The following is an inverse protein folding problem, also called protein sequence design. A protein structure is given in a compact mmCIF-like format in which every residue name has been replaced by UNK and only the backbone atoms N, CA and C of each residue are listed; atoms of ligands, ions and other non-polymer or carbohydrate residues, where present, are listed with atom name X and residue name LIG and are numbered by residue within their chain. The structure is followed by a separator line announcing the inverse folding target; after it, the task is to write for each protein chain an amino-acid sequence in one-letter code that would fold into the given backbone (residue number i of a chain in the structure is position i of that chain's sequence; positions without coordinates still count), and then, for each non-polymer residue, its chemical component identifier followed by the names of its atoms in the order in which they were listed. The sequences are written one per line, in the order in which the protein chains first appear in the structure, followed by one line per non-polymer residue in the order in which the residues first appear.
data_IF_557816237828
#
_entry.id   IF_557816237828
#
_cell.length_a   1.000
_cell.length_b   1.000
_cell.length_c   1.000
_cell.angle_alpha   90.00
_cell.angle_beta   90.00
_cell.angle_gamma   90.00
#
_symmetry.space_group_name_H-M   'P 1'
#
loop_
_entity.id
_entity.type
_entity.pdbx_description
1 polymer ?
#
# COMPACT_ATOMS: atom_id res chain seq x y z
N UNK A 1 -23.43 -34.68 -13.05
CA UNK A 1 -22.21 -33.87 -12.69
C UNK A 1 -22.12 -32.88 -13.01
N UNK A 2 -22.38 -31.64 -12.07
CA UNK A 2 -22.59 -30.28 -12.67
C UNK A 2 -21.26 -29.48 -13.01
N UNK A 3 -21.21 -28.99 -14.30
CA UNK A 3 -20.05 -27.99 -14.34
C UNK A 3 -20.46 -26.32 -13.26
N UNK A 4 -19.80 -26.22 -12.54
CA UNK A 4 -19.37 -25.64 -11.36
C UNK A 4 -18.64 -24.37 -12.83
N UNK A 5 -19.53 -23.59 -12.77
CA UNK A 5 -19.33 -22.26 -13.60
C UNK A 5 -18.50 -21.31 -12.65
N UNK A 6 -17.40 -21.16 -12.86
CA UNK A 6 -16.23 -20.18 -12.25
C UNK A 6 -16.77 -18.95 -12.38
N UNK A 7 -17.95 -18.27 -11.34
CA UNK A 7 -18.43 -17.28 -11.45
C UNK A 7 -17.29 -16.30 -10.96
N UNK A 8 -16.92 -15.24 -11.95
CA UNK A 8 -16.35 -14.42 -11.30
C UNK A 8 -16.02 -13.81 -10.38
N UNK A 9 -15.35 -13.62 -9.11
CA UNK A 9 -15.92 -12.50 -7.82
C UNK A 9 -15.39 -11.82 -7.77
N UNK A 10 -14.12 -11.25 -8.40
CA UNK A 10 -13.41 -9.92 -8.58
C UNK A 10 -14.18 -8.60 -9.95
N UNK A 11 -14.38 -7.89 -9.25
CA UNK A 11 -14.37 -6.64 -10.60
C UNK A 11 -13.44 -5.87 -10.38
N UNK A 12 -12.61 -5.56 -11.53
CA UNK A 12 -11.67 -4.82 -12.04
C UNK A 12 -12.27 -3.52 -12.99
N UNK A 13 -11.99 -1.92 -12.23
CA UNK A 13 -12.21 -1.14 -12.77
C UNK A 13 -11.07 -0.34 -13.18
N UNK A 14 -11.21 0.65 -14.37
CA UNK A 14 -10.41 1.69 -14.58
C UNK A 14 -10.30 2.86 -13.66
N UNK A 15 -9.31 2.92 -12.60
CA UNK A 15 -8.97 3.93 -11.80
C UNK A 15 -9.83 5.56 -12.58
N UNK A 16 -10.01 6.19 -12.22
CA UNK A 16 -10.30 7.62 -12.05
C UNK A 16 -9.21 8.86 -11.82
N UNK A 17 -9.10 9.66 -12.03
CA UNK A 17 -7.36 10.33 -12.10
C UNK A 17 -8.21 11.43 -11.19
N UNK A 18 -8.05 11.23 -9.90
CA UNK A 18 -7.91 12.34 -9.08
C UNK A 18 -7.90 13.72 -9.11
N UNK A 19 -8.81 14.76 -9.68
CA UNK A 19 -8.33 15.99 -9.64
C UNK A 19 -7.28 16.88 -9.05
N UNK A 20 -7.07 18.13 -9.32
CA UNK A 20 -6.22 18.55 -8.21
C UNK A 20 -7.30 18.89 -6.88
N UNK A 21 -8.37 19.59 -6.78
CA UNK A 21 -9.43 19.56 -5.78
C UNK A 21 -9.14 18.33 -4.50
N UNK A 22 -9.24 17.38 -5.56
CA UNK A 22 -9.12 15.61 -4.58
C UNK A 22 -8.30 15.86 -4.31
N UNK A 23 -6.88 16.33 -4.32
CA UNK A 23 -5.61 15.72 -3.71
C UNK A 23 -5.32 17.08 -2.39
N UNK A 24 -6.16 17.99 -2.87
CA UNK A 24 -6.19 19.57 -1.71
C UNK A 24 -6.95 19.29 -0.85
N UNK A 25 -7.71 18.31 -0.96
CA UNK A 25 -8.38 18.00 0.50
C UNK A 25 -7.64 17.75 1.75
N UNK A 26 -6.30 16.89 1.40
CA UNK A 26 -5.45 17.01 2.29
C UNK A 26 -4.06 17.70 1.98
N UNK A 27 -3.51 17.83 1.02
CA UNK A 27 -2.62 18.38 0.28
C UNK A 27 -2.79 19.96 0.49
N UNK A 28 -1.45 21.10 0.66
CA UNK A 28 -1.86 22.12 0.20
C UNK A 28 -1.93 22.51 -1.28
N UNK A 29 -2.73 23.76 -1.76
CA UNK A 29 -3.22 23.45 -2.86
C UNK A 29 -1.78 23.80 -3.48
N UNK A 30 -0.34 25.18 -3.01
CA UNK A 30 0.71 25.62 -3.88
C UNK A 30 1.50 24.37 -3.87
N UNK A 31 1.48 23.26 -3.07
CA UNK A 31 2.22 22.04 -3.38
C UNK A 31 1.64 20.99 -4.54
N UNK A 32 0.74 20.58 -4.68
CA UNK A 32 -0.28 20.64 -5.75
C UNK A 32 0.08 20.87 -7.15
N UNK A 33 0.09 22.00 -7.34
CA UNK A 33 -0.13 23.07 -8.32
C UNK A 33 1.36 23.22 -8.59
N UNK A 34 2.61 23.16 -8.01
CA UNK A 34 3.71 22.68 -8.21
C UNK A 34 4.23 21.46 -9.07
N UNK A 35 3.43 20.16 -8.34
CA UNK A 35 3.73 19.04 -8.80
C UNK A 35 3.07 18.90 -10.22
N UNK A 36 1.93 19.41 -10.78
CA UNK A 36 1.06 19.36 -11.87
C UNK A 36 2.13 20.15 -13.00
N UNK A 37 2.77 21.08 -12.09
CA UNK A 37 3.52 22.14 -13.59
C UNK A 37 4.92 21.45 -13.36
N UNK A 38 5.84 20.75 -12.56
CA UNK A 38 7.11 20.29 -12.56
C UNK A 38 7.22 19.32 -13.56
N UNK A 39 8.58 19.56 -14.33
CA UNK A 39 8.78 17.89 -15.43
C UNK A 39 10.20 18.62 -15.52
N UNK A 40 10.92 16.95 -16.13
CA UNK A 40 12.33 17.05 -16.11
C UNK A 40 12.76 18.36 -16.84
N UNK A 41 12.02 19.19 -17.88
CA UNK A 41 12.63 19.77 -18.47
C UNK A 41 12.71 21.56 -18.07
N UNK A 42 12.29 21.61 -17.04
CA UNK A 42 11.74 22.78 -16.52
C UNK A 42 12.03 22.80 -14.76
N UNK A 43 12.63 21.86 -14.34
CA UNK A 43 13.27 21.67 -12.88
C UNK A 43 13.97 23.37 -12.86
N UNK A 44 15.07 23.45 -13.28
CA UNK A 44 15.53 24.51 -12.99
C UNK A 44 15.05 26.30 -12.69
N UNK A 45 13.58 26.35 -13.14
CA UNK A 45 12.78 27.48 -13.03
C UNK A 45 11.79 27.10 -11.38
N UNK A 46 12.26 25.82 -11.15
CA UNK A 46 11.46 25.56 -9.69
C UNK A 46 12.50 24.72 -8.52
N UNK A 47 13.77 25.74 -8.97
CA UNK A 47 14.54 25.08 -7.82
C UNK A 47 14.31 25.79 -6.09
N UNK A 48 13.67 27.02 -6.10
CA UNK A 48 12.62 26.69 -4.75
C UNK A 48 11.99 25.88 -4.19
N UNK A 49 11.04 25.56 -4.99
CA UNK A 49 9.87 24.90 -4.75
C UNK A 49 10.35 23.21 -4.74
N UNK A 50 11.59 22.86 -5.69
CA UNK A 50 11.99 21.67 -5.06
C UNK A 50 12.31 21.54 -3.71
N UNK A 51 12.74 22.39 -3.21
CA UNK A 51 13.89 22.17 -1.97
C UNK A 51 12.31 22.35 -0.67
N UNK A 52 11.60 23.09 -0.93
CA UNK A 52 10.56 23.70 -0.42
C UNK A 52 9.36 22.46 -0.27
N UNK A 53 9.61 21.99 -1.12
CA UNK A 53 8.38 20.40 -1.22
C UNK A 53 9.25 18.51 -0.84
N UNK A 54 10.54 19.16 -1.21
CA UNK A 54 11.41 17.87 -0.77
C UNK A 54 11.49 16.98 -1.94
N UNK A 55 11.63 17.68 -3.18
CA UNK A 55 11.51 16.67 -4.21
C UNK A 55 12.47 17.60 -4.88
N UNK A 56 13.34 15.74 -5.91
CA UNK A 56 14.27 16.14 -6.41
C UNK A 56 15.53 15.23 -6.01
N UNK A 57 15.71 14.46 -4.80
CA UNK A 57 16.23 13.51 -4.54
C UNK A 57 15.77 12.08 -4.31
N UNK A 58 15.29 12.05 -2.87
CA UNK A 58 14.34 10.67 -2.81
C UNK A 58 13.32 10.48 -3.56
N UNK A 59 12.71 11.86 -3.98
CA UNK A 59 11.52 11.83 -4.77
C UNK A 59 11.96 12.50 -6.12
N UNK A 60 12.17 12.04 -6.82
CA UNK A 60 12.89 12.22 -8.28
C UNK A 60 11.69 13.22 -9.08
N UNK A 61 11.83 13.90 -9.68
CA UNK A 61 10.57 14.44 -11.12
C UNK A 61 10.75 13.60 -12.42
N UNK A 62 10.02 12.94 -12.44
CA UNK A 62 9.71 11.80 -14.13
C UNK A 62 9.11 12.69 -14.91
N UNK A 63 8.75 12.54 -16.25
CA UNK A 63 8.02 12.53 -16.92
C UNK A 63 6.65 11.56 -16.59
N UNK A 64 5.50 12.03 -16.57
CA UNK A 64 3.99 12.51 -16.09
C UNK A 64 3.59 11.95 -14.27
N UNK A 65 4.55 12.36 -13.76
CA UNK A 65 4.67 12.12 -12.13
C UNK A 65 3.10 12.88 -11.27
N UNK A 66 2.97 13.70 -12.31
CA UNK A 66 1.53 14.22 -11.91
C UNK A 66 0.19 13.18 -12.22
N UNK A 67 0.48 12.58 -13.20
CA UNK A 67 -0.96 11.89 -14.10
C UNK A 67 -0.86 10.16 -12.79
N UNK A 68 0.70 10.04 -12.85
CA UNK A 68 1.08 8.84 -11.98
C UNK A 68 0.32 9.08 -10.29
N UNK A 69 0.72 10.38 -9.79
CA UNK A 69 -0.25 10.45 -8.70
C UNK A 69 -1.84 10.89 -8.80
N UNK A 70 -1.85 11.52 -9.84
CA UNK A 70 -3.50 11.18 -9.77
C UNK A 70 -4.45 9.79 -10.00
N UNK A 71 -3.58 8.88 -10.98
CA UNK A 71 -4.26 7.29 -11.12
C UNK A 71 -3.97 6.90 -9.75
N UNK A 72 -2.86 6.74 -8.80
CA UNK A 72 -3.00 5.81 -7.86
C UNK A 72 -4.13 6.73 -6.50
N UNK A 73 -4.05 7.77 -6.53
CA UNK A 73 -4.73 8.63 -5.52
C UNK A 73 -6.47 8.08 -5.77
N UNK A 74 -6.55 8.79 -7.75
CA UNK A 74 -8.31 8.21 -7.76
C UNK A 74 -8.22 7.13 -7.45
N UNK A 75 -7.81 5.92 -7.34
CA UNK A 75 -7.80 4.51 -7.50
C UNK A 75 -8.20 4.66 -5.21
N UNK A 76 -7.92 4.94 -4.84
CA UNK A 76 -7.67 4.82 -3.56
C UNK A 76 -9.49 5.48 -2.70
N UNK A 77 -9.29 6.49 -3.63
CA UNK A 77 -9.90 7.68 -3.41
C UNK A 77 -11.72 6.66 -4.02
N UNK A 78 -11.78 5.48 -5.21
CA UNK A 78 -12.57 5.16 -5.73
C UNK A 78 -13.11 4.36 -4.90
N UNK A 79 -11.79 3.48 -4.15
CA UNK A 79 -12.30 2.37 -3.76
C UNK A 79 -13.12 3.01 -2.10
N UNK A 80 -12.88 3.66 -1.47
CA UNK A 80 -13.29 4.04 -0.36
C UNK A 80 -14.81 4.75 -1.08
N UNK A 81 -14.79 5.59 -2.02
CA UNK A 81 -15.97 5.75 -2.62
C UNK A 81 -17.16 4.18 -2.35
N UNK A 82 -16.80 3.06 -3.26
CA UNK A 82 -17.34 2.00 -3.27
C UNK A 82 -17.22 1.41 -1.97
N UNK A 83 -16.56 1.50 -0.93
CA UNK A 83 -16.89 0.95 0.15
C UNK A 83 -18.28 1.86 0.82
N UNK A 84 -18.12 3.36 0.51
CA UNK A 84 -18.75 4.07 1.26
C UNK A 84 -20.51 3.69 0.54
N UNK A 85 -20.48 3.54 -0.44
CA UNK A 85 -21.77 2.99 -1.30
C UNK A 85 -22.27 1.44 -1.08
N UNK A 86 -21.29 0.67 -0.02
CA UNK A 86 -21.84 -0.59 0.13
C UNK A 86 -21.49 -1.43 -1.33
N UNK A 87 -21.38 -0.34 -2.00
CA UNK A 87 -20.73 -1.31 -3.45
C UNK A 87 -20.03 -2.73 -3.25
N UNK A 88 -18.87 -2.83 -2.50
CA UNK A 88 -18.08 -3.80 -1.99
C UNK A 88 -17.99 -3.63 -0.48
N UNK A 89 -17.53 -5.09 -0.25
CA UNK A 89 -17.16 -5.20 1.04
C UNK A 89 -15.65 -5.09 1.53
N UNK A 90 -14.77 -5.12 0.62
CA UNK A 90 -13.35 -4.98 0.40
C UNK A 90 -12.87 -4.43 -1.16
N UNK A 91 -12.31 -3.62 -1.29
CA UNK A 91 -11.33 -2.90 -2.12
C UNK A 91 -10.20 -2.66 -2.28
N UNK A 92 -9.54 -2.88 -3.37
CA UNK A 92 -8.21 -3.35 -3.09
C UNK A 92 -7.09 -2.29 -4.57
N UNK A 93 -6.13 -1.72 -3.68
CA UNK A 93 -5.57 -0.72 -4.83
C UNK A 93 -3.67 -1.16 -4.43
N UNK A 94 -3.54 -1.79 -5.12
CA UNK A 94 -1.77 -2.15 -4.80
C UNK A 94 -1.04 -1.51 -5.21
N UNK A 95 -0.96 0.30 -6.53
CA UNK A 95 -0.52 0.86 -6.79
C UNK A 95 -0.77 1.98 -5.92
N UNK A 96 -1.25 2.05 -4.52
CA UNK A 96 -1.32 3.03 -3.72
C UNK A 96 -0.57 2.60 -2.31
N UNK A 97 -0.94 3.36 -1.38
CA UNK A 97 -0.59 2.85 0.01
C UNK A 97 1.00 3.68 0.47
N UNK A 98 0.83 5.23 -0.32
CA UNK A 98 2.22 6.34 -0.09
C UNK A 98 1.93 6.75 1.02
N UNK A 99 2.81 6.69 2.01
CA UNK A 99 2.02 6.92 3.74
C UNK A 99 3.02 7.85 3.80
N UNK A 100 4.22 8.10 3.17
CA UNK A 100 5.31 9.49 3.76
C UNK A 100 4.73 10.07 3.27
N UNK A 101 4.08 10.98 2.56
CA UNK A 101 3.68 12.01 1.83
C UNK A 101 2.81 12.67 2.64
N UNK A 102 3.86 14.00 3.33
CA UNK A 102 3.20 14.95 4.38
C UNK A 102 2.31 16.35 3.17
N UNK A 103 1.49 16.99 3.91
CA UNK A 103 0.66 17.94 3.88
C UNK A 103 1.35 18.97 2.62
N UNK A 104 2.67 19.22 3.20
CA UNK A 104 3.34 20.02 2.22
C UNK A 104 4.76 20.20 1.63
N UNK A 105 4.89 18.33 1.49
CA UNK A 105 6.07 17.78 0.61
C UNK A 105 5.72 16.55 0.62
N UNK A 106 6.85 15.88 -0.37
CA UNK A 106 7.34 14.93 -0.58
C UNK A 106 7.87 14.18 0.11
N UNK A 107 7.60 13.01 0.22
CA UNK A 107 8.96 12.21 1.77
C UNK A 107 8.73 11.12 1.17
N UNK A 108 9.81 10.02 1.30
CA UNK A 108 10.21 8.64 0.89
C UNK A 108 9.22 8.08 -0.31
N UNK A 109 10.06 8.41 -1.21
CA UNK A 109 9.65 8.25 -2.48
C UNK A 109 7.71 8.55 -2.70
N UNK A 110 7.16 8.62 -1.84
CA UNK A 110 5.58 9.33 -1.82
C UNK A 110 5.67 10.66 -1.97
N UNK A 111 4.05 11.27 -3.16
CA UNK A 111 4.23 12.35 -3.71
C UNK A 111 2.99 12.72 -2.94
N UNK A 112 1.77 11.91 -3.11
CA UNK A 112 0.74 12.35 -2.77
C UNK A 112 0.06 11.19 -1.25
N UNK A 113 -0.11 11.45 -1.03
CA UNK A 113 -1.08 10.35 -0.01
C UNK A 113 -2.17 10.03 -0.18
N UNK A 114 -2.34 8.63 -0.50
CA UNK A 114 -3.42 8.47 -1.16
C UNK A 114 -4.31 8.14 0.09
N UNK A 115 -3.86 7.30 1.05
CA UNK A 115 -4.55 6.66 2.05
C UNK A 115 -5.24 8.15 3.16
N UNK A 116 -4.34 8.74 3.22
CA UNK A 116 -5.04 10.10 4.23
C UNK A 116 -6.52 10.48 3.16
N UNK A 117 -6.41 10.49 1.85
CA UNK A 117 -7.19 11.10 0.97
C UNK A 117 -8.29 10.28 1.16
N UNK A 118 -8.02 8.48 0.95
CA UNK A 118 -8.76 7.64 1.34
C UNK A 118 -9.99 7.49 2.39
N UNK A 119 -8.66 7.79 3.06
CA UNK A 119 -9.66 7.94 5.13
C UNK A 119 -10.68 9.16 5.21
N UNK A 120 -10.30 10.70 4.69
CA UNK A 120 -10.91 11.62 4.57
C UNK A 120 -12.11 10.99 3.98
N UNK A 121 -12.30 10.46 2.68
CA UNK A 121 -13.64 10.06 2.02
C UNK A 121 -14.38 9.14 3.00
N UNK A 122 -13.79 8.13 3.21
CA UNK A 122 -14.92 6.60 4.27
C UNK A 122 -15.10 7.55 5.41
N UNK A 123 -14.38 8.75 5.69
CA UNK A 123 -14.89 9.52 7.31
C UNK A 123 -16.27 9.99 6.88
N UNK A 124 -16.77 10.34 5.51
CA UNK A 124 -18.25 11.18 5.22
C UNK A 124 -19.37 10.47 6.36
N UNK A 125 -18.73 8.58 6.26
CA UNK A 125 -19.50 7.95 6.32
C UNK A 125 -19.67 7.02 7.48
N UNK A 126 -18.26 6.96 8.01
CA UNK A 126 -17.63 5.65 8.78
C UNK A 126 -17.39 6.72 10.05
N UNK A 127 -17.87 6.69 11.39
CA UNK A 127 -17.32 7.09 12.52
C UNK A 127 -16.08 7.10 12.75
N UNK A 128 -15.83 5.93 12.89
CA UNK A 128 -14.33 5.48 13.46
C UNK A 128 -13.36 4.74 12.23
N UNK A 129 -12.53 4.90 11.58
CA UNK A 129 -11.83 4.33 10.42
C UNK A 129 -10.39 3.47 11.21
N UNK A 130 -10.06 2.74 11.29
CA UNK A 130 -8.79 2.18 11.52
C UNK A 130 -7.87 2.15 10.26
N UNK A 131 -6.56 2.19 10.72
CA UNK A 131 -5.64 2.19 9.55
C UNK A 131 -4.35 1.44 10.30
N UNK A 132 -4.31 0.33 9.67
CA UNK A 132 -3.29 -0.70 9.97
C UNK A 132 -2.08 -0.50 8.82
N UNK A 133 -0.87 -0.28 9.07
CA UNK A 133 0.45 -0.29 8.74
C UNK A 133 1.43 -1.44 8.37
N UNK A 134 1.82 -2.49 7.87
CA UNK A 134 2.51 -3.20 8.08
C UNK A 134 3.52 -3.44 7.20
N UNK A 135 3.87 -2.10 6.42
CA UNK A 135 5.26 -1.60 5.72
C UNK A 135 6.27 -2.01 6.59
N UNK A 136 7.66 -2.18 6.18
CA UNK A 136 8.74 -1.89 7.37
C UNK A 136 8.88 -0.41 7.89
N UNK A 137 9.07 1.02 6.82
CA UNK A 137 8.89 2.07 7.70
C UNK A 137 7.52 2.39 8.45
N UNK A 138 8.19 3.22 8.92
CA UNK A 138 6.44 4.29 10.09
C UNK A 138 5.68 4.53 9.30
N UNK A 139 4.41 4.26 9.06
CA UNK A 139 3.65 5.16 8.46
C UNK A 139 3.46 7.02 8.90
N UNK A 140 4.65 7.53 8.75
CA UNK A 140 4.90 8.57 9.47
C UNK A 140 3.60 9.81 8.58
N UNK A 141 3.76 10.15 7.97
CA UNK A 141 2.46 10.81 6.43
C UNK A 141 0.70 10.54 7.60
N UNK A 142 0.39 9.64 7.41
CA UNK A 142 -0.66 8.79 7.87
C UNK A 142 -1.01 9.09 9.64
N UNK A 143 -0.14 8.99 10.08
CA UNK A 143 0.75 9.42 11.83
C UNK A 143 0.06 11.01 11.78
N UNK A 144 0.56 11.59 11.35
CA UNK A 144 0.94 13.36 11.27
C UNK A 144 -0.94 13.51 11.02
N UNK A 145 -1.42 13.01 9.69
CA UNK A 145 -2.20 13.97 9.10
C UNK A 145 -3.69 13.43 10.23
N UNK A 146 -3.29 12.63 11.12
CA UNK A 146 -4.74 12.04 11.89
C UNK A 146 -4.36 12.20 13.39
N UNK A 147 -2.98 12.86 13.94
CA UNK A 147 -2.63 12.63 15.16
C UNK A 147 -3.37 13.71 16.72
N UNK A 148 -4.05 14.21 15.69
CA UNK A 148 -5.39 15.26 16.92
C UNK A 148 -6.67 14.86 16.62
N UNK A 149 -7.02 13.20 16.36
CA UNK A 149 -8.36 13.23 16.45
C UNK A 149 -8.61 12.02 16.82
N UNK A 150 -9.66 11.30 17.19
CA UNK A 150 -9.91 9.84 17.85
C UNK A 150 -10.95 9.52 16.97
N UNK A 151 -11.20 9.95 15.57
CA UNK A 151 -11.87 9.43 14.50
C UNK A 151 -11.55 8.87 13.29
N UNK A 152 -9.59 8.55 13.74
CA UNK A 152 -8.80 7.74 12.90
C UNK A 152 -8.11 7.16 14.05
N UNK A 153 -7.56 5.74 14.47
CA UNK A 153 -6.42 5.35 15.20
C UNK A 153 -5.89 4.74 13.82
N UNK A 154 -4.48 5.36 14.13
CA UNK A 154 -3.50 4.58 13.25
C UNK A 154 -2.31 3.28 14.07
N UNK A 155 -2.30 2.59 13.63
CA UNK A 155 -1.79 1.57 13.85
C UNK A 155 -0.43 0.95 12.91
N UNK A 156 0.49 0.72 13.36
CA UNK A 156 2.20 0.59 12.86
C UNK A 156 3.27 0.08 13.28
N UNK A 157 2.96 -1.17 12.76
CA UNK A 157 4.32 -2.19 13.07
C UNK A 157 5.67 -1.90 12.16
N UNK A 158 6.63 -1.32 12.51
CA UNK A 158 8.23 -0.86 11.63
C UNK A 158 9.47 -0.72 12.52
N UNK A 159 10.36 -1.16 11.61
CA UNK A 159 11.48 -0.97 12.40
C UNK A 159 11.77 0.07 12.62
N UNK A 160 12.03 0.15 13.88
CA UNK A 160 12.60 1.77 14.77
C UNK A 160 13.81 1.32 15.14
N UNK A 161 14.67 2.42 15.42
CA UNK A 161 16.02 2.81 16.18
C UNK A 161 17.50 2.53 14.63
N UNK A 162 18.21 2.98 15.13
CA UNK A 162 19.58 3.19 14.60
C UNK A 162 19.61 3.63 12.87
N UNK A 163 18.65 4.73 13.53
CA UNK A 163 19.00 5.90 11.96
C UNK A 163 18.13 5.36 10.85
N UNK A 164 17.21 4.31 11.46
CA UNK A 164 16.39 3.71 9.99
C UNK A 164 15.52 4.98 9.55
N UNK A 165 14.91 4.81 8.37
CA UNK A 165 13.71 6.21 8.14
C UNK A 165 12.43 5.40 8.45
N UNK A 166 11.72 6.41 8.71
CA UNK A 166 12.11 7.96 9.01
C UNK A 166 12.61 8.67 10.01
N UNK A 167 12.52 7.86 10.75
CA UNK A 167 13.06 8.07 12.23
C UNK A 167 12.25 8.44 13.50
N UNK A 168 10.70 8.33 13.25
CA UNK A 168 9.64 8.38 14.00
C UNK A 168 8.82 7.30 14.20
N UNK A 169 7.72 7.16 15.22
CA UNK A 169 7.30 5.73 15.48
C UNK A 169 7.78 5.12 16.73
N UNK A 170 8.15 5.76 17.61
CA UNK A 170 8.20 5.51 19.10
C UNK A 170 7.03 5.28 19.92
N UNK A 171 7.06 3.93 20.83
CA UNK A 171 6.18 3.24 21.11
C UNK A 171 5.73 4.39 22.02
N UNK A 172 5.63 5.66 22.38
CA UNK A 172 5.39 6.81 23.49
C UNK A 172 4.59 8.01 22.16
N UNK A 173 5.04 8.01 21.15
CA UNK A 173 3.99 8.38 20.10
C UNK A 173 2.74 8.20 20.42
N UNK A 174 1.61 8.63 21.07
CA UNK A 174 0.61 8.22 21.19
C UNK A 174 -0.69 9.09 20.90
N UNK A 175 -0.39 9.93 20.02
CA UNK A 175 -1.15 11.27 19.85
C UNK A 175 -1.48 12.40 20.87
N UNK A 176 -2.32 13.27 20.31
CA UNK A 176 -2.11 14.71 21.27
C UNK A 176 -3.95 15.02 20.90
N UNK A 177 -4.00 15.68 22.36
CA UNK A 177 -5.33 16.32 22.28
C UNK A 177 -6.50 15.20 22.54
N UNK A 178 -7.62 15.88 21.34
CA UNK A 178 -8.94 14.56 20.84
C UNK A 178 -8.23 12.72 20.51
N UNK A 179 -6.84 12.77 19.85
CA UNK A 179 -5.87 12.19 19.48
C UNK A 179 -5.75 11.42 20.25
N UNK A 180 -5.38 11.40 21.29
CA UNK A 180 -4.30 11.17 23.09
C UNK A 180 -5.02 9.58 22.40
N UNK A 181 -4.14 8.35 22.65
CA UNK A 181 -4.09 7.15 22.32
C UNK A 181 -4.93 6.26 21.55
N UNK A 182 -4.62 7.39 20.22
CA UNK A 182 -5.54 6.59 19.01
C UNK A 182 -4.09 6.49 18.05
N UNK A 183 -3.29 6.97 18.25
CA UNK A 183 -1.82 6.33 17.69
C UNK A 183 -1.21 5.23 18.60
N UNK A 184 -1.17 4.06 17.95
CA UNK A 184 -0.50 3.16 18.28
C UNK A 184 0.97 2.70 17.48
N UNK A 185 1.70 2.50 18.32
CA UNK A 185 3.38 2.52 17.27
C UNK A 185 3.50 1.14 18.21
N UNK A 186 4.13 0.65 16.97
CA UNK A 186 4.83 -1.11 17.43
C UNK A 186 6.03 -1.01 16.74
N UNK A 187 7.66 -0.59 17.56
CA UNK A 187 8.81 -0.62 17.18
C UNK A 187 9.23 -1.83 17.15
N UNK A 188 10.02 -2.14 15.80
CA UNK A 188 10.48 -3.61 16.03
C UNK A 188 12.21 -3.41 15.73
N UNK A 189 12.67 -4.52 16.05
CA UNK A 189 14.00 -5.12 15.47
C UNK A 189 14.43 -5.34 14.44
N UNK A 190 15.57 -5.56 13.82
CA UNK A 190 15.81 -6.18 12.64
C UNK A 190 15.53 -7.61 12.71
N UNK A 191 15.57 -8.66 11.71
CA UNK A 191 15.55 -9.82 11.69
C UNK A 191 14.29 -10.90 12.36
N UNK A 192 13.08 -9.61 12.57
CA UNK A 192 11.76 -10.34 12.92
C UNK A 192 11.27 -11.43 11.84
N UNK A 193 10.59 -12.54 12.35
CA UNK A 193 10.16 -14.01 12.08
C UNK A 193 8.75 -13.94 12.08
N UNK A 194 8.23 -14.60 11.68
CA UNK A 194 6.46 -14.64 10.88
C UNK A 194 5.81 -15.33 12.64
N UNK A 195 6.54 -16.02 12.98
CA UNK A 195 5.98 -16.72 14.41
C UNK A 195 6.41 -15.30 15.35
N UNK A 196 7.14 -14.91 15.97
CA UNK A 196 7.01 -13.40 16.37
C UNK A 196 6.65 -12.40 16.09
N UNK A 197 6.09 -12.07 14.57
CA UNK A 197 5.35 -11.05 13.86
C UNK A 197 3.93 -11.38 14.31
N UNK A 198 3.28 -12.77 14.38
CA UNK A 198 1.96 -13.24 14.50
C UNK A 198 2.03 -12.83 15.94
N UNK A 199 2.61 -13.38 16.85
CA UNK A 199 2.63 -13.58 18.48
C UNK A 199 2.12 -12.00 18.76
N UNK A 200 2.54 -11.11 18.16
CA UNK A 200 2.47 -9.53 18.38
C UNK A 200 1.29 -8.81 17.61
N UNK A 201 1.43 -9.21 16.06
CA UNK A 201 0.47 -8.97 15.31
C UNK A 201 -1.00 -8.96 16.34
N UNK A 202 -1.34 -10.52 16.41
CA UNK A 202 -2.74 -10.30 16.40
C UNK A 202 -3.08 -9.98 17.12
N UNK A 203 -2.82 -10.73 18.78
CA UNK A 203 -3.30 -9.69 19.84
C UNK A 203 -3.43 -8.37 20.12
N UNK A 204 -2.28 -7.76 19.31
CA UNK A 204 -2.60 -6.33 19.53
C UNK A 204 -3.71 -5.51 18.45
N UNK A 205 -4.25 -6.61 17.19
CA UNK A 205 -5.26 -5.88 16.68
C UNK A 205 -6.37 -6.64 17.36
N UNK A 206 -6.72 -7.72 17.32
CA UNK A 206 -7.54 -8.32 17.98
C UNK A 206 -8.31 -7.09 19.44
N UNK A 207 -7.12 -6.69 20.18
CA UNK A 207 -7.47 -5.95 21.10
C UNK A 207 -7.87 -3.92 20.77
N UNK A 208 -6.99 -4.24 19.65
CA UNK A 208 -7.50 -2.44 19.03
C UNK A 208 -9.06 -2.59 18.42
N UNK A 209 -9.49 -3.82 17.86
CA UNK A 209 -10.78 -3.37 17.29
C UNK A 209 -11.61 -3.65 18.23
N UNK A 210 -11.60 -4.73 19.35
CA UNK A 210 -12.48 -4.90 20.32
C UNK A 210 -12.54 -3.35 21.12
N UNK A 211 -11.47 -2.73 21.61
CA UNK A 211 -11.67 -1.38 21.92
C UNK A 211 -12.25 -0.07 21.18
N UNK A 212 -11.25 0.01 20.18
CA UNK A 212 -11.47 0.95 18.93
C UNK A 212 -13.02 0.81 18.03
N UNK A 213 -13.56 -0.40 18.12
CA UNK A 213 -15.14 -0.89 17.35
C UNK A 213 -14.32 0.19 15.95
N UNK A 214 -13.92 -0.07 14.75
CA UNK A 214 -13.60 0.40 14.00
C UNK A 214 -15.01 0.00 12.91
N UNK A 215 -15.61 1.06 12.08
CA UNK A 215 -16.65 1.00 11.31
C UNK A 215 -15.76 0.83 9.42
N UNK A 216 -14.62 1.05 9.32
CA UNK A 216 -13.74 0.46 8.34
C UNK A 216 -12.29 0.80 8.85
N UNK A 217 -11.69 -0.56 7.80
CA UNK A 217 -10.32 -0.45 7.80
C UNK A 217 -9.77 -0.04 6.84
N UNK A 218 -7.98 0.49 6.90
CA UNK A 218 -7.54 0.49 5.40
C UNK A 218 -6.32 0.16 6.37
N UNK A 219 -5.75 -0.98 5.44
CA UNK A 219 -4.70 -1.72 5.29
C UNK A 219 -3.62 -1.89 4.76
N UNK A 220 -2.70 -0.64 4.77
CA UNK A 220 -1.72 -0.90 4.01
C UNK A 220 -0.30 -1.88 3.93
N UNK A 221 -0.24 -2.75 3.26
CA UNK A 221 0.27 -3.74 2.75
C UNK A 221 2.11 -3.82 2.41
N UNK A 222 2.59 -2.41 2.36
CA UNK A 222 4.20 -2.63 2.03
C UNK A 222 4.95 -4.18 2.04
N UNK A 223 5.78 -4.55 0.96
CA UNK A 223 5.97 -5.55 0.84
C UNK A 223 7.20 -5.73 1.38
N UNK A 224 7.85 -4.83 1.50
CA UNK A 224 9.35 -4.67 1.96
C UNK A 224 9.54 -5.45 3.57
N UNK A 225 8.36 -5.09 4.24
CA UNK A 225 8.81 -5.90 5.50
C UNK A 225 9.18 -7.91 5.19
N UNK A 226 9.19 -8.26 3.82
CA UNK A 226 9.66 -9.16 3.55
C UNK A 226 10.73 -9.89 3.74
N UNK A 227 11.00 -10.94 3.99
CA UNK A 227 12.69 -11.08 4.11
C UNK A 227 13.45 -11.08 2.64
N UNK A 228 14.64 -11.05 2.55
CA UNK A 228 15.55 -10.60 1.50
C UNK A 228 14.73 -9.34 0.49
N UNK A 229 13.92 -8.54 1.10
CA UNK A 229 14.08 -7.06 0.61
C UNK A 229 15.21 -6.33 0.82
N UNK A 230 15.13 -5.35 -0.76
CA UNK A 230 16.07 -5.06 -0.82
C UNK A 230 17.00 -3.69 -0.29
N UNK A 231 15.83 -2.83 1.36
CA UNK A 231 16.12 -1.62 1.90
C UNK A 231 15.65 -2.23 3.17
N UNK A 232 14.54 -3.56 3.15
CA UNK A 232 14.19 -4.31 4.34
C UNK A 232 15.10 -4.86 5.22
N UNK A 233 14.84 -5.01 6.45
CA UNK A 233 15.84 -5.91 7.62
C UNK A 233 14.91 -6.92 8.19
N UNK A 234 13.25 -7.20 7.77
CA UNK A 234 12.81 -7.86 8.90
C UNK A 234 12.78 -9.48 7.76
N UNK A 235 12.17 -9.98 8.26
CA UNK A 235 12.66 -11.65 7.91
C UNK A 235 10.94 -12.57 7.76
N UNK A 236 10.08 -11.79 7.17
CA UNK A 236 8.84 -12.41 7.42
C UNK A 236 8.56 -13.29 5.92
N UNK A 237 8.36 -14.36 5.98
CA UNK A 237 7.66 -14.81 4.65
C UNK A 237 6.88 -14.25 3.85
N UNK A 238 6.11 -14.61 2.74
CA UNK A 238 4.98 -14.30 1.86
C UNK A 238 3.72 -15.04 2.78
N UNK A 239 3.59 -16.10 3.30
CA UNK A 239 2.77 -16.76 3.90
C UNK A 239 2.78 -15.65 5.45
N UNK A 240 3.85 -15.55 6.20
CA UNK A 240 3.68 -14.78 7.56
C UNK A 240 2.55 -13.55 7.30
N UNK A 241 3.28 -12.50 6.18
CA UNK A 241 2.98 -11.58 5.50
C UNK A 241 1.03 -11.50 5.04
N UNK A 242 1.03 -12.26 4.59
CA UNK A 242 -0.48 -13.11 4.24
C UNK A 242 -1.49 -13.29 5.21
N UNK A 243 -1.01 -13.87 6.56
CA UNK A 243 -0.96 -14.44 7.32
C UNK A 243 -1.99 -12.83 8.41
N UNK A 244 -1.20 -11.76 8.08
CA UNK A 244 -1.85 -10.71 9.03
C UNK A 244 -2.77 -9.82 7.75
N UNK A 245 -2.80 -10.13 6.23
CA UNK A 245 -4.05 -9.80 5.59
C UNK A 245 -5.25 -10.70 5.83
N UNK A 246 -5.43 -11.79 6.08
CA UNK A 246 -6.31 -13.22 6.49
C UNK A 246 -6.93 -12.59 7.62
N UNK A 247 -6.13 -12.19 8.70
CA UNK A 247 -6.57 -11.87 9.80
C UNK A 247 -7.52 -10.66 9.82
N UNK A 248 -6.87 -9.81 9.52
CA UNK A 248 -7.71 -8.39 9.09
C UNK A 248 -8.68 -8.77 8.50
N UNK A 249 -8.97 -9.42 7.20
CA UNK A 249 -10.22 -9.99 6.82
C UNK A 249 -11.26 -10.69 7.55
N UNK A 250 -10.63 -10.82 8.32
CA UNK A 250 -11.40 -11.95 9.20
C UNK A 250 -12.38 -11.17 10.38
N UNK A 251 -12.73 -10.33 10.91
CA UNK A 251 -13.08 -9.55 11.38
C UNK A 251 -14.74 -9.07 10.39
N UNK A 252 -14.40 -8.78 8.90
CA UNK A 252 -15.69 -8.51 7.98
C UNK A 252 -16.30 -7.64 8.31
N UNK A 253 -15.79 -6.48 8.68
CA UNK A 253 -15.56 -5.21 8.83
C UNK A 253 -15.00 -4.43 7.52
N UNK A 254 -15.65 -3.44 6.50
CA UNK A 254 -15.59 -3.12 5.11
C UNK A 254 -13.86 -2.99 5.17
N UNK A 255 -13.01 -2.97 3.98
CA UNK A 255 -11.77 -3.15 4.42
C UNK A 255 -10.97 -2.67 2.37
N UNK A 256 -10.47 -1.87 2.94
CA UNK A 256 -9.80 -0.95 2.02
C UNK A 256 -8.13 -1.50 1.91
N UNK A 257 -7.92 -2.37 0.75
CA UNK A 257 -6.71 -2.74 1.03
C UNK A 257 -5.12 -1.72 0.00
N UNK A 258 -4.51 -1.52 0.53
CA UNK A 258 -3.87 -0.93 -0.39
C UNK A 258 -1.85 -1.51 -0.42
N UNK A 259 -1.33 -1.29 -1.53
CA UNK A 259 0.08 -1.42 -1.81
C UNK A 259 0.84 -1.00 -0.78
N UNK A 260 2.37 -0.26 -0.65
CA UNK A 260 3.14 0.49 0.12
C UNK A 260 4.73 -0.03 -1.01
N UNK A 261 5.58 -0.01 0.08
CA UNK A 261 6.88 -0.40 0.07
C UNK A 261 7.24 -1.59 -0.77
N UNK A 262 8.06 -1.89 -1.13
CA UNK A 262 8.41 -3.86 -1.75
C UNK A 262 9.73 -3.12 -2.66
N UNK A 263 11.02 -3.74 -2.42
CA UNK A 263 11.77 -3.03 -3.37
C UNK A 263 12.83 -4.45 -3.70
N UNK A 264 12.08 -5.71 -3.71
CA UNK A 264 12.62 -7.06 -4.34
C UNK A 264 11.24 -7.58 -5.08
N UNK A 265 11.41 -6.48 -6.37
CA UNK A 265 9.94 -6.68 -7.36
C UNK A 265 8.89 -7.79 -7.39
N UNK A 266 10.20 -9.02 -7.38
CA UNK A 266 10.10 -10.13 -7.91
C UNK A 266 9.22 -11.15 -6.57
N UNK A 267 9.53 -10.62 -5.77
CA UNK A 267 8.72 -10.80 -4.00
C UNK A 267 7.31 -10.03 -3.59
N UNK A 268 7.64 -8.42 -4.04
CA UNK A 268 6.38 -7.88 -4.31
C UNK A 268 5.53 -8.61 -4.90
N UNK A 269 5.22 -9.09 -6.62
CA UNK A 269 4.00 -9.58 -7.11
C UNK A 269 4.07 -10.88 -6.60
N UNK A 270 5.06 -11.56 -6.26
CA UNK A 270 4.34 -12.88 -5.32
C UNK A 270 3.58 -12.53 -4.09
N UNK A 271 4.09 -11.92 -3.16
CA UNK A 271 3.04 -11.13 -2.17
C UNK A 271 2.00 -11.09 -2.59
N UNK A 272 1.96 -9.98 -3.36
CA UNK A 272 0.20 -9.09 -3.35
C UNK A 272 -0.38 -10.39 -4.52
N UNK A 273 0.16 -10.85 -5.01
CA UNK A 273 -0.72 -11.98 -5.97
C UNK A 273 -1.22 -12.98 -4.96
N UNK A 274 -0.22 -13.16 -3.89
CA UNK A 274 -1.25 -14.50 -2.96
C UNK A 274 -1.84 -13.93 -1.83
N UNK A 275 -1.55 -12.34 -1.41
CA UNK A 275 -2.78 -11.74 -0.87
C UNK A 275 -4.03 -11.18 -0.98
N UNK A 276 -4.06 -10.86 -2.84
CA UNK A 276 -5.16 -11.29 -3.49
C UNK A 276 -5.69 -12.74 -3.65
N UNK A 277 -5.20 -13.59 -3.62
CA UNK A 277 -5.75 -14.71 -3.66
C UNK A 277 -6.38 -15.39 -2.42
N UNK A 278 -5.96 -14.81 -0.53
CA UNK A 278 -6.59 -14.71 0.57
C UNK A 278 -8.04 -14.17 0.38
N UNK A 279 -7.56 -12.84 -0.04
CA UNK A 279 -8.46 -11.60 -0.13
C UNK A 279 -10.20 -11.90 -1.04
N UNK A 280 -10.06 -12.83 -1.98
CA UNK A 280 -11.08 -13.47 -2.81
C UNK A 280 -11.41 -14.99 -2.26
N UNK A 281 -10.87 -15.44 -1.31
CA UNK A 281 -11.19 -16.89 -1.38
C UNK A 281 -10.64 -18.16 -2.14
N UNK A 282 -9.65 -18.02 -2.86
CA UNK A 282 -8.96 -18.84 -3.75
C UNK A 282 -7.84 -19.43 -3.82
N UNK A 283 -7.85 -20.24 -3.81
CA UNK A 283 -6.10 -21.27 -3.90
C UNK A 283 -5.79 -21.26 -5.27
N UNK A 284 -4.65 -20.93 -5.14
CA UNK A 284 -3.65 -20.64 -6.08
C UNK A 284 -2.41 -21.44 -5.94
N UNK A 285 -2.10 -22.17 -7.17
CA UNK A 285 -0.93 -22.74 -7.37
C UNK A 285 0.24 -22.32 -6.57
N UNK A 286 1.30 -22.53 -5.87
CA UNK A 286 2.50 -22.90 -5.58
C UNK A 286 3.40 -22.48 -6.62
N UNK A 287 3.48 -23.46 -7.77
CA UNK A 287 4.49 -23.28 -8.83
C UNK A 287 3.61 -21.86 -9.62
N UNK A 288 4.50 -21.32 -9.90
CA UNK A 288 4.14 -20.11 -11.00
C UNK A 288 4.00 -20.13 -12.23
N UNK A 289 2.89 -19.62 -13.02
CA UNK A 289 2.75 -20.14 -14.26
C UNK A 289 3.40 -19.11 -15.29
N UNK A 290 3.89 -20.47 -16.42
CA UNK A 290 4.80 -19.93 -17.72
C UNK A 290 4.09 -18.51 -18.29
N UNK A 291 4.91 -17.52 -17.95
CA UNK A 291 4.62 -16.05 -18.65
C UNK A 291 6.13 -15.56 -19.27
N UNK A 292 6.15 -14.20 -20.09
CA UNK A 292 7.62 -13.48 -20.51
C UNK A 292 7.91 -12.92 -19.56
N UNK A 293 7.25 -12.94 -18.01
CA UNK A 293 8.22 -13.02 -16.64
C UNK A 293 8.35 -13.46 -16.02
N UNK A 294 8.72 -14.79 -16.46
CA UNK A 294 8.77 -16.48 -15.70
C UNK A 294 10.13 -16.27 -15.38
N UNK A 295 11.37 -16.08 -16.03
CA UNK A 295 12.53 -16.01 -15.77
C UNK A 295 13.29 -15.05 -14.43
N UNK A 296 12.53 -13.56 -14.51
CA UNK A 296 12.52 -13.10 -13.17
C UNK A 296 12.33 -13.72 -12.07
N UNK A 297 11.87 -14.32 -12.10
CA UNK A 297 11.53 -15.17 -10.28
C UNK A 297 12.42 -16.55 -10.91
N UNK A 298 13.37 -16.55 -10.96
CA UNK A 298 14.78 -17.42 -11.19
C UNK A 298 14.93 -16.91 -9.97
N UNK A 299 15.63 -18.52 -9.23
CA UNK A 299 15.73 -19.84 -9.44
C UNK A 299 14.86 -20.76 -9.13
N UNK A 300 13.44 -19.92 -7.90
CA UNK A 300 12.93 -20.98 -7.08
C UNK A 300 11.76 -21.33 -7.90
N UNK A 301 11.37 -19.70 -9.01
CA UNK A 301 9.65 -20.45 -9.33
C UNK A 301 9.05 -20.89 -9.22
N UNK A 302 8.73 -20.46 -7.42
CA UNK A 302 7.66 -20.92 -6.91
C UNK A 302 7.02 -19.78 -6.24
N UNK A 303 5.73 -19.69 -5.65
CA UNK A 303 5.02 -18.07 -5.39
C UNK A 303 5.59 -17.90 -3.84
N UNK A 304 5.87 -18.80 -3.21
CA UNK A 304 6.32 -18.64 -1.72
C UNK A 304 8.30 -19.28 -1.63
N UNK A 305 9.01 -18.38 -1.88
CA UNK A 305 10.14 -18.97 -1.78
C UNK A 305 10.61 -19.03 -0.37
N UNK A 306 11.70 -19.77 -0.33
CA UNK A 306 12.49 -19.74 1.19
C UNK A 306 12.84 -18.25 1.78
N UNK A 307 12.67 -17.95 3.36
CA UNK A 307 13.21 -16.97 3.53
C UNK A 307 14.62 -17.14 4.50
N UNK A 308 15.60 -16.44 4.58
CA UNK A 308 16.67 -16.99 4.65
C UNK A 308 17.01 -17.43 6.30
N UNK A 309 17.50 -18.42 6.89
CA UNK A 309 17.67 -19.10 8.18
C UNK A 309 18.90 -18.09 8.71
N UNK A 310 19.80 -17.50 8.29
CA UNK A 310 20.92 -17.13 8.77
C UNK A 310 20.18 -15.69 9.60
N UNK A 311 19.30 -14.79 9.40
CA UNK A 311 18.90 -13.61 9.82
C UNK A 311 18.75 -13.87 11.37
N UNK A 312 19.50 -13.17 12.15
CA UNK A 312 19.03 -13.31 13.12
C UNK A 312 18.22 -12.50 14.10
N UNK A 313 16.95 -12.72 14.47
CA UNK A 313 15.62 -12.18 15.16
C UNK A 313 15.97 -11.47 16.00
N UNK A 314 16.48 -10.04 16.51
CA UNK A 314 16.78 -9.17 17.28
C UNK A 314 15.71 -9.03 18.35
N UNK A 315 14.94 -9.62 18.20
CA UNK A 315 13.39 -9.55 18.98
C UNK A 315 13.45 -10.52 20.00
N UNK A 316 13.76 -10.46 21.32
CA UNK A 316 13.42 -10.64 22.24
C UNK A 316 12.00 -10.89 22.67
N UNK A 317 11.63 -12.13 23.17
CA UNK A 317 10.34 -12.37 23.77
C UNK A 317 9.80 -11.25 24.99
N UNK A 318 10.83 -11.08 25.45
CA UNK A 318 10.69 -9.97 26.22
C UNK A 318 10.33 -8.48 26.38
N UNK A 319 10.95 -8.04 25.19
CA UNK A 319 11.02 -6.74 24.49
C UNK A 319 9.48 -6.76 23.73
N UNK A 320 9.38 -7.91 23.19
CA UNK A 320 7.78 -7.73 22.08
C UNK A 320 6.61 -7.49 23.36
N UNK A 321 6.88 -8.69 24.64
CA UNK A 321 5.75 -8.54 25.47
C UNK A 321 5.84 -7.24 26.18
N UNK A 322 7.04 -6.90 26.84
CA UNK A 322 6.94 -5.12 26.99
C UNK A 322 5.63 -4.23 26.12
N UNK A 323 6.28 -4.36 24.31
CA UNK A 323 5.45 -3.68 23.83
C UNK A 323 4.33 -3.66 23.76
N UNK A 324 3.49 -5.29 23.65
CA UNK A 324 2.22 -5.80 23.44
C UNK A 324 1.60 -4.78 24.91
N UNK A 325 1.88 -4.60 26.41
CA UNK A 325 1.95 -4.66 27.39
C UNK A 325 1.79 -2.86 27.48
N UNK A 326 1.88 -2.38 26.86
CA UNK A 326 2.63 -0.81 26.71
C UNK A 326 1.15 -0.38 26.24
N UNK A 327 0.68 -1.23 24.70
CA UNK A 327 -0.03 -0.98 23.99
C UNK A 327 -1.73 -1.46 24.56
N UNK A 328 -1.64 -2.38 25.52
CA UNK A 328 -2.74 -2.67 26.35
C UNK A 328 -3.15 -1.62 27.16
N UNK A 329 -1.99 -1.00 27.86
CA UNK A 329 -2.57 0.18 28.78
C UNK A 329 -2.96 1.26 28.32
N UNK A 330 -2.13 1.49 27.02
CA UNK A 330 -2.97 2.54 26.00
C UNK A 330 -4.04 2.50 25.81
N UNK A 331 -4.65 1.41 25.46
CA UNK A 331 -6.07 1.23 24.93
C UNK A 331 -7.20 1.30 26.09
N UNK A 332 -6.99 1.00 27.23
CA UNK A 332 -7.48 0.97 28.73
C UNK A 332 -8.12 2.60 28.39
N UNK A 333 -7.27 3.74 28.04
CA UNK A 333 -7.28 4.86 28.34
C UNK A 333 -8.43 5.54 26.81
N UNK A 334 -8.83 4.80 25.87
CA UNK A 334 -10.00 5.33 25.24
C UNK A 334 -11.19 5.22 25.85
N UNK A 335 -11.93 6.73 25.01
CA UNK A 335 -12.70 6.86 25.07
C UNK A 335 -13.52 6.24 24.16
N UNK A 336 -14.75 5.80 24.48
CA UNK A 336 -15.72 4.83 23.36
C UNK A 336 -16.63 5.65 22.70
N UNK A 337 -16.90 7.15 22.82
CA UNK A 337 -17.51 7.78 22.50
C UNK A 337 -16.69 8.54 20.97
N UNK A 338 -17.02 8.33 19.96
CA UNK A 338 -16.97 9.49 18.51
C UNK A 338 -16.88 10.74 18.67
N UNK A 339 -15.95 11.75 18.83
CA UNK A 339 -16.10 13.12 18.83
C UNK A 339 -16.83 13.65 17.54
N UNK A 340 -17.37 13.20 16.94
CA UNK A 340 -18.79 13.41 15.98
C UNK A 340 -20.10 12.64 16.53
N UNK A 341 -21.10 12.93 15.98
CA UNK A 341 -22.45 12.34 15.62
C UNK A 341 -22.19 11.20 14.30
N UNK A 342 -22.85 10.61 14.40
CA UNK A 342 -23.14 9.33 13.71
C UNK A 342 -24.34 9.35 12.53
N UNK A 343 -24.21 10.12 11.26
CA UNK A 343 -25.44 9.93 10.58
C UNK A 343 -25.51 8.90 9.74
N UNK A 344 -26.38 8.05 9.16
CA UNK A 344 -26.83 7.25 8.72
C UNK A 344 -26.72 7.64 7.14
N UNK A 345 -26.22 6.80 6.19
CA UNK A 345 -25.94 7.54 4.75
C UNK A 345 -27.73 7.42 4.47
N UNK A 346 -27.51 8.58 3.36
CA UNK A 346 -28.87 9.32 2.89
C UNK A 346 -29.56 8.25 2.13
N UNK A 347 -31.14 8.14 2.37
CA UNK A 347 -31.94 7.38 1.57
C UNK A 347 -31.37 7.65 -0.02
N UNK A 348 -31.03 8.55 -0.37
CA UNK A 348 -31.26 9.53 -1.36
C UNK A 348 -29.44 8.81 -2.02
N UNK A 349 -28.43 8.72 -1.44
CA UNK A 349 -27.24 8.06 -1.98
C UNK A 349 -27.52 6.32 -2.14
N UNK A 350 -28.42 5.19 -1.33
CA UNK A 350 -28.37 4.48 -1.67
C UNK A 350 -29.19 4.03 -2.87
N UNK A 351 -29.87 5.10 -3.22
CA UNK A 351 -30.58 5.12 -4.51
C UNK A 351 -30.06 5.88 -5.83
N UNK A 352 -28.45 5.48 -5.69
CA UNK A 352 -27.65 6.20 -6.95
C UNK A 352 -28.41 5.44 -7.97
N UNK A 353 -29.32 5.83 -9.05
CA UNK A 353 -30.15 5.09 -10.16
C UNK A 353 -28.81 5.47 -11.55
N UNK A 354 -28.53 4.30 -11.84
CA UNK A 354 -27.57 4.43 -13.06
C UNK A 354 -28.08 5.16 -14.11
N UNK A 355 -29.33 5.99 -14.01
CA UNK A 355 -29.62 7.20 -15.13
C UNK A 355 -28.71 8.12 -15.43
N UNK A 356 -26.92 8.39 -14.75
CA UNK A 356 -26.28 9.39 -14.87
C UNK A 356 -24.96 8.54 -16.16
N UNK A 357 -24.75 7.31 -15.67
CA UNK A 357 -24.12 6.60 -17.03
C UNK A 357 -24.58 6.88 -18.24
N UNK A 358 -23.57 7.88 -18.81
CA UNK A 358 -23.82 7.38 -20.63
C UNK A 358 -24.86 6.25 -21.05
N UNK A 359 -25.30 6.21 -21.84
CA UNK A 359 -26.18 5.03 -22.56
C UNK A 359 -24.93 4.23 -23.27
N UNK A 360 -24.61 3.02 -22.81
CA UNK A 360 -23.90 2.19 -23.71
C UNK A 360 -23.55 2.40 -25.63
N UNK A 361 -24.65 2.68 -25.80
CA UNK A 361 -24.82 2.92 -27.35
C UNK A 361 -24.34 4.18 -27.45
N UNK A 362 -24.10 4.79 -26.71
CA UNK A 362 -23.63 6.05 -26.78
C UNK A 362 -22.26 6.15 -26.60
N UNK A 363 -20.89 5.30 -26.19
CA UNK A 363 -20.24 5.29 -26.16
C UNK A 363 -19.49 4.40 -27.35
N UNK A 364 -19.11 5.48 -28.24
CA UNK A 364 -18.90 4.82 -29.42
C UNK A 364 -17.63 4.03 -29.23
N UNK A 365 -17.03 2.77 -30.09
CA UNK A 365 -16.87 1.48 -30.07
C UNK A 365 -15.67 1.82 -29.64
N UNK A 366 -15.27 2.01 -28.70
CA UNK A 366 -13.56 1.38 -28.04
C UNK A 366 -14.17 0.25 -27.66
N UNK A 367 -13.15 -0.66 -28.54
CA UNK A 367 -12.45 -2.01 -27.96
C UNK A 367 -13.05 -2.64 -26.79
N UNK A 368 -13.42 -3.88 -27.32
CA UNK A 368 -13.84 -5.05 -25.77
C UNK A 368 -13.11 -5.16 -24.73
N UNK A 369 -13.65 -4.40 -23.59
CA UNK A 369 -12.98 -4.61 -22.51
C UNK A 369 -13.95 -6.25 -21.79
N UNK A 370 -13.46 -7.30 -21.91
CA UNK A 370 -13.62 -8.01 -21.06
C UNK A 370 -14.04 -8.16 -19.70
N UNK A 371 -15.29 -7.97 -19.24
CA UNK A 371 -16.20 -7.92 -17.66
C UNK A 371 -15.79 -9.33 -17.18
N UNK A 372 -15.36 -9.63 -15.84
CA UNK A 372 -14.79 -10.09 -15.59
C UNK A 372 -15.49 -10.35 -14.09
N UNK A 373 -16.64 -10.99 -14.02
CA UNK A 373 -17.25 -11.03 -12.20
C UNK A 373 -17.02 -11.92 -11.71
N UNK A 374 -16.79 -11.80 -10.81
CA UNK A 374 -16.45 -13.25 -9.58
C UNK A 374 -17.02 -12.86 -8.24
N UNK A 375 -18.33 -14.12 -7.67
CA UNK A 375 -19.22 -14.13 -6.70
C UNK A 375 -18.67 -14.85 -5.89
N UNK A 376 -18.30 -15.37 -4.33
CA UNK A 376 -18.49 -15.88 -3.86
C UNK A 376 -19.33 -16.10 -2.56
N UNK A 377 -19.87 -16.93 -2.29
CA UNK A 377 -20.57 -17.26 -0.69
C UNK A 377 -19.53 -18.15 0.53
N UNK A 378 -19.51 -17.56 1.41
CA UNK A 378 -19.33 -17.41 2.49
C UNK A 378 -20.35 -18.02 3.53
N UNK A 379 -20.91 -18.53 3.95
CA UNK A 379 -22.09 -18.81 5.14
C UNK A 379 -23.33 -18.12 4.48
N UNK A 380 -23.32 -18.36 3.02
CA UNK A 380 -24.66 -17.44 2.77
C UNK A 380 -24.91 -16.44 2.51
N UNK A 381 -23.88 -15.65 2.63
CA UNK A 381 -23.58 -13.89 2.46
C UNK A 381 -22.74 -13.58 0.87
N UNK A 382 -23.04 -13.00 0.17
CA UNK A 382 -22.22 -12.71 -1.02
C UNK A 382 -21.21 -11.71 -0.53
N UNK A 383 -20.20 -11.65 -1.27
CA UNK A 383 -18.61 -10.61 -0.92
C UNK A 383 -18.38 -10.08 -2.24
N UNK A 384 -18.22 -9.08 -2.47
CA UNK A 384 -17.99 -8.07 -3.86
C UNK A 384 -16.65 -7.15 -3.50
N UNK A 385 -15.90 -7.48 -3.96
CA UNK A 385 -14.38 -6.92 -4.70
C UNK A 385 -14.27 -5.95 -5.76
N UNK A 386 -13.21 -5.26 -5.36
CA UNK A 386 -12.97 -3.87 -6.34
C UNK A 386 -11.43 -4.10 -6.55
N UNK A 387 -10.67 -4.30 -7.75
CA UNK A 387 -9.52 -3.77 -7.78
C UNK A 387 -9.28 -2.40 -8.92
N UNK A 388 -8.75 -1.52 -8.39
CA UNK A 388 -8.46 -0.12 -9.26
C UNK A 388 -7.13 -0.02 -9.48
N UNK A 389 -6.96 -0.58 -10.84
CA UNK A 389 -5.94 -0.73 -11.25
C UNK A 389 -5.47 -0.25 -12.92
N UNK A 390 -4.28 0.91 -13.29
CA UNK A 390 -4.09 1.42 -14.63
C UNK A 390 -2.81 0.67 -15.35
N UNK A 391 -3.08 -0.61 -15.90
CA UNK A 391 -2.55 -0.40 -16.99
C UNK A 391 -2.69 -0.68 -18.32
N UNK A 392 -2.62 -0.42 -19.43
CA UNK A 392 -3.21 -1.54 -20.27
C UNK A 392 -2.86 -2.96 -20.80
N UNK A 393 -4.67 -4.14 -20.59
CA UNK A 393 -4.12 -4.73 -20.82
C UNK A 393 -4.37 -4.94 -22.13
N UNK A 394 -3.14 -5.38 -23.04
CA UNK A 394 -3.15 -6.10 -24.14
C UNK A 394 -3.75 -7.40 -24.02
N UNK A 395 -5.29 -7.54 -25.16
CA UNK A 395 -5.61 -9.08 -24.90
C UNK A 395 -4.85 -10.09 -25.83
N UNK A 396 -4.65 -10.95 -24.09
CA UNK A 396 -3.83 -12.18 -24.81
C UNK A 396 -5.14 -12.97 -25.59
N UNK A 397 -4.56 -13.46 -26.65
CA UNK A 397 -5.33 -14.17 -27.29
C UNK A 397 -5.86 -15.09 -26.72
N UNK A 398 -7.40 -15.55 -27.68
CA UNK A 398 -8.26 -16.93 -27.60
C UNK A 398 -7.03 -18.15 -27.00
N UNK A 399 -6.72 -18.57 -25.77
CA UNK A 399 -6.71 -20.28 -25.24
C UNK A 399 -7.61 -21.33 -25.12
N UNK A 400 -7.34 -22.33 -25.67
CA UNK A 400 -8.43 -23.30 -26.40
C UNK A 400 -8.96 -23.94 -24.78
N UNK A 401 -9.91 -24.47 -24.63
CA UNK A 401 -10.79 -25.26 -23.39
C UNK A 401 -9.07 -26.09 -22.71
N UNK A 402 -9.38 -25.64 -21.41
CA UNK A 402 -8.37 -26.81 -20.53
C UNK A 402 -7.36 -25.96 -19.53
N UNK A 403 -6.92 -24.74 -19.74
CA UNK A 403 -6.40 -23.60 -19.50
C UNK A 403 -6.31 -23.13 -17.81
N UNK A 404 -5.51 -23.44 -17.24
CA UNK A 404 -5.04 -23.06 -15.79
C UNK A 404 -5.05 -21.47 -15.89
N UNK A 405 -5.41 -20.68 -14.97
CA UNK A 405 -5.74 -19.49 -14.83
C UNK A 405 -4.48 -18.28 -14.02
N UNK A 406 -4.02 -17.61 -15.29
CA UNK A 406 -2.77 -16.82 -15.27
C UNK A 406 -3.22 -15.08 -14.67
N UNK A 407 -3.02 -15.01 -13.54
CA UNK A 407 -3.00 -13.41 -12.70
C UNK A 407 -1.76 -12.72 -13.43
N UNK A 408 -1.74 -11.96 -14.42
CA UNK A 408 -1.34 -11.18 -15.16
C UNK A 408 -0.74 -9.96 -14.44
N UNK A 409 -0.19 -9.96 -13.14
CA UNK A 409 0.43 -8.61 -12.27
C UNK A 409 1.28 -7.82 -13.23
N UNK A 410 0.89 -6.84 -13.67
CA UNK A 410 1.42 -5.63 -14.23
C UNK A 410 2.04 -4.48 -13.28
N UNK A 411 3.16 -4.83 -12.72
CA UNK A 411 3.78 -3.65 -12.22
C UNK A 411 4.12 -1.90 -12.90
N UNK A 412 3.18 -1.47 -12.46
CA UNK A 412 3.48 -0.09 -13.46
C UNK A 412 5.04 0.75 -13.40
N UNK A 413 5.93 -0.48 -14.03
CA UNK A 413 7.08 0.73 -14.52
C UNK A 413 7.14 1.01 -15.74
N UNK A 414 6.60 2.37 -15.97
CA UNK A 414 6.24 3.24 -17.57
C UNK A 414 7.77 3.18 -17.57
N UNK A 415 8.38 2.84 -18.39
CA UNK A 415 10.06 3.14 -18.94
C UNK A 415 9.47 2.95 -20.27
N UNK A 416 8.76 3.56 -21.49
CA UNK A 416 8.40 3.74 -23.12
C UNK A 416 9.86 4.32 -23.42
N UNK A 417 10.67 3.27 -23.48
CA UNK A 417 12.15 3.66 -24.07
C UNK A 417 11.93 2.96 -25.51
N UNK A 418 11.54 3.93 -26.59
CA UNK A 418 11.51 3.71 -27.94
C UNK A 418 13.29 2.88 -28.06
N UNK A 419 13.06 1.55 -28.56
CA UNK A 419 13.89 1.09 -29.06
C UNK A 419 14.45 1.31 -30.72
N UNK A 420 15.45 1.87 -31.05
CA UNK A 420 15.52 2.06 -32.69
C UNK A 420 15.67 0.32 -33.19
N UNK A 421 15.13 0.31 -34.79
CA UNK A 421 15.19 -0.50 -35.16
C UNK A 421 16.97 -1.22 -35.48
N UNK A 422 17.13 -2.70 -35.45
CA UNK A 422 18.54 -3.25 -35.76
C UNK A 422 19.23 -3.17 -37.07
N UNK A 423 20.27 -2.21 -37.06
CA UNK A 423 21.13 -2.54 -38.29
C UNK A 423 22.61 -1.21 -38.16
N UNK A 424 23.27 -3.01 -38.03
CA UNK A 424 24.73 -2.58 -38.06
C UNK A 424 25.79 -2.61 -36.88
N UNK A 425 27.10 -2.97 -36.98
CA UNK A 425 27.67 -3.87 -35.96
C UNK A 425 28.31 -2.75 -35.20
N UNK A 426 29.21 -2.96 -33.91
CA UNK A 426 29.84 -2.44 -32.52
C UNK A 426 30.98 -1.93 -33.18
N UNK A 427 31.48 -1.42 -32.23
CA UNK A 427 32.77 -1.71 -31.70
C UNK A 427 32.74 -1.48 -29.88
N UNK A 428 33.54 -2.06 -29.35
CA UNK A 428 34.14 -2.28 -28.41
C UNK A 428 34.76 -1.01 -27.69
N UNK A 429 34.04 -0.79 -26.37
CA UNK A 429 34.64 -0.09 -25.52
C UNK A 429 34.89 -0.73 -23.79
N UNK A 430 35.81 -0.53 -23.85
CA UNK A 430 36.34 -1.00 -22.12
C UNK A 430 36.49 0.14 -21.45
N UNK A 431 35.80 -0.52 -20.60
CA UNK A 431 36.22 0.80 -19.23
C UNK A 431 37.05 0.26 -18.17
N UNK A 432 38.00 0.60 -17.71
CA UNK A 432 38.37 -0.37 -16.43
C UNK A 432 38.10 0.25 -15.06
N UNK A 433 37.87 -0.93 -14.04
CA UNK A 433 37.80 -1.01 -12.68
C UNK A 433 38.93 -0.65 -12.19
N UNK A 434 39.11 0.80 -11.38
CA UNK A 434 39.54 0.92 -10.18
C UNK A 434 39.27 1.66 -9.30
N UNK A 435 38.97 1.36 -7.83
CA UNK A 435 38.70 2.16 -6.72
C UNK A 435 39.78 2.29 -6.20
N UNK A 436 40.61 3.00 -5.71
CA UNK A 436 41.32 3.41 -4.87
C UNK A 436 40.68 3.47 -3.40
N UNK A 437 40.17 3.07 -1.99
CA UNK A 437 40.66 3.47 -0.67
C UNK A 437 41.90 4.23 -0.56
N UNK A 438 41.47 4.94 0.55
CA UNK A 438 42.57 5.54 1.11
C UNK A 438 41.73 6.03 2.67
N UNK A 439 42.47 5.64 4.02
CA UNK A 439 41.60 6.12 5.27
C UNK A 439 42.48 7.41 5.83
N UNK A 440 41.10 8.18 6.14
CA UNK A 440 41.65 9.15 7.23
C UNK A 440 41.92 8.98 8.24
N UNK A 441 42.98 9.04 9.09
CA UNK A 441 43.16 8.73 10.63
C UNK A 441 42.75 10.24 11.04
N UNK A 442 42.50 10.26 12.76
CA UNK A 442 42.40 11.13 13.67
C UNK A 442 43.62 12.59 13.43
N UNK A 443 42.22 13.34 14.45
CA UNK A 443 42.91 14.46 15.55
C UNK A 443 42.18 14.88 16.88
N UNK A 444 42.44 14.39 17.80
CA UNK A 444 42.19 15.03 19.05
C UNK A 444 42.39 16.47 18.95
N UNK A 445 42.19 16.99 19.66
CA UNK A 445 42.51 18.09 20.62
C UNK A 445 40.76 19.10 21.53
N UNK A 446 40.86 18.32 22.84
CA UNK A 446 40.88 19.61 23.89
C UNK A 446 39.71 20.20 23.76
N UNK A 447 38.92 20.16 24.94
CA UNK A 447 38.05 21.33 25.78
C UNK A 447 39.16 22.49 26.31
N UNK A 448 38.98 23.59 26.53
CA UNK A 448 38.21 23.48 27.98
C UNK A 448 37.30 25.11 27.72
N UNK A 449 35.96 24.92 28.01
CA UNK A 449 35.52 25.19 29.01
C UNK A 449 33.55 25.22 29.34
#
# INVERSE_FOLDING_TARGET
MGNKSCVSVLKVFKPYQASQHDMCRFHSEDYIDFLQRVSPNNMQGFTKSLNAFNVGDDCPVFPGLFEFCSRYTGASLQGATQLNNKICDIAINWAGGLHHAKKFEASGFCYVNDIVIGILELLKYHPRVLYIDIDIHHGDGVQEAFYLTDRVMTVSFHKYGNYFFPGTGDMYEVGAESGRYYCLNVPLRDGIDDQSYKHLFQPVINQVVDYYQPTCIVLQCGADSLGCDRLGCFNLSIRGHGECVEYVKSFNIPLLVLGGGGYTVRNVARCWTYETSLLVDEAISEELPYSEYFEYFAPDFTLHPDVSTRIENQNSRQYLDQIRQTIFENLKMLNHAPSVQIHDVPSDLLSYDRTDEPDPEERGSEENYSRYQLLFWRNGIPFKFLLGWSAPVTPCGLLPEGGSWSLCLNLCLSSETHLPHPGLPSPLLRYPVSCPLKPMLRLASRSPF
#
